data_IF_055155127083
#
_entry.id   IF_055155127083
#
_cell.length_a   1.000
_cell.length_b   1.000
_cell.length_c   1.000
_cell.angle_alpha   90.00
_cell.angle_beta   90.00
_cell.angle_gamma   90.00
#
_symmetry.space_group_name_H-M   'P 1'
#
loop_
_entity.id
_entity.type
_entity.pdbx_description
1 polymer ?
#
# COMPACT_ATOMS: atom_id res chain seq x y z
N UNK A 1 -16.66 23.44 -11.00
CA UNK A 1 -16.50 23.71 -9.37
C UNK A 1 -15.50 24.16 -9.12
N UNK A 2 -15.46 25.45 -8.37
CA UNK A 2 -14.41 25.89 -7.52
C UNK A 2 -14.20 25.43 -5.83
N UNK A 3 -14.75 24.25 -5.83
CA UNK A 3 -14.39 23.77 -4.38
C UNK A 3 -13.83 22.59 -4.10
N UNK A 4 -13.52 21.73 -5.36
CA UNK A 4 -12.85 20.30 -5.28
C UNK A 4 -11.38 21.03 -5.37
N UNK A 5 -10.63 21.58 -6.10
CA UNK A 5 -9.45 22.39 -6.14
C UNK A 5 -8.98 22.63 -4.23
N UNK A 6 -9.83 23.70 -3.34
CA UNK A 6 -9.40 23.99 -2.60
C UNK A 6 -9.43 23.03 -1.48
N UNK A 7 -10.25 22.33 -1.58
CA UNK A 7 -10.06 21.06 -1.21
C UNK A 7 -8.75 20.20 -0.81
N UNK A 8 -8.29 20.28 -2.53
CA UNK A 8 -7.29 19.08 -2.82
C UNK A 8 -6.00 19.92 -2.28
N UNK A 9 -5.73 21.23 -2.60
CA UNK A 9 -5.23 21.56 -2.05
C UNK A 9 -4.85 21.71 -0.20
N UNK A 10 -5.44 21.49 0.40
CA UNK A 10 -5.93 21.29 1.86
C UNK A 10 -5.44 19.96 1.92
N UNK A 11 -5.88 19.50 1.76
CA UNK A 11 -5.45 17.70 1.48
C UNK A 11 -3.95 17.13 1.04
N UNK A 12 -3.32 18.70 0.30
CA UNK A 12 -1.75 18.20 -0.16
C UNK A 12 -1.21 18.87 1.22
N UNK A 13 -1.69 19.95 1.62
CA UNK A 13 -0.86 21.49 2.52
C UNK A 13 -1.47 20.33 4.26
N UNK A 14 -1.90 19.43 4.36
CA UNK A 14 -2.24 18.89 5.82
C UNK A 14 -1.74 17.47 5.15
N UNK A 15 -0.82 16.55 5.65
CA UNK A 15 0.01 15.48 5.18
C UNK A 15 -0.36 14.47 6.94
N UNK A 16 -2.15 15.10 7.40
CA UNK A 16 -2.27 14.11 9.09
C UNK A 16 -3.57 13.49 8.69
N UNK A 17 -3.72 12.33 9.09
CA UNK A 17 -4.74 11.39 9.10
C UNK A 17 -6.10 11.97 9.34
N UNK A 18 -7.06 11.87 8.53
CA UNK A 18 -8.33 12.40 8.34
C UNK A 18 -9.22 11.78 9.48
N UNK A 19 -9.95 11.71 10.54
CA UNK A 19 -11.07 11.15 11.21
C UNK A 19 -12.02 10.94 10.52
N UNK A 20 -12.46 9.86 10.36
CA UNK A 20 -13.97 9.44 9.38
C UNK A 20 -15.16 10.03 9.42
N UNK A 21 -15.05 10.97 10.92
CA UNK A 21 -16.08 11.36 11.01
C UNK A 21 -16.09 12.71 10.49
N UNK A 22 -14.79 13.23 9.98
CA UNK A 22 -14.50 14.76 8.81
C UNK A 22 -15.61 14.30 7.68
N UNK A 23 -14.89 13.17 6.84
CA UNK A 23 -15.54 12.58 5.57
C UNK A 23 -17.40 12.72 5.71
N UNK A 24 -17.80 12.27 6.61
CA UNK A 24 -19.03 11.92 6.82
C UNK A 24 -19.72 12.78 7.31
N UNK A 25 -19.21 14.31 8.13
CA UNK A 25 -19.26 15.71 8.05
C UNK A 25 -19.42 16.36 6.67
N UNK A 26 -18.37 16.18 5.96
CA UNK A 26 -18.33 16.74 4.68
C UNK A 26 -19.45 15.91 3.77
N UNK A 27 -19.49 14.66 3.54
CA UNK A 27 -20.56 13.84 3.27
C UNK A 27 -22.22 14.68 3.45
N UNK A 28 -22.02 15.06 4.67
CA UNK A 28 -23.56 15.29 4.89
C UNK A 28 -23.99 16.77 4.50
N UNK A 29 -22.94 17.39 4.46
CA UNK A 29 -22.95 18.69 3.37
C UNK A 29 -23.35 19.13 2.49
N UNK A 30 -22.67 18.15 1.21
CA UNK A 30 -22.49 17.37 0.24
C UNK A 30 -24.30 17.09 -0.63
N UNK A 31 -24.46 16.23 0.37
CA UNK A 31 -25.95 15.37 0.30
C UNK A 31 -26.74 16.67 0.50
N UNK A 32 -26.71 17.63 1.36
CA UNK A 32 -27.61 18.42 1.73
C UNK A 32 -27.70 19.61 0.66
N UNK A 33 -26.27 19.93 0.22
CA UNK A 33 -26.21 21.02 -1.04
C UNK A 33 -26.98 20.29 -2.49
N UNK A 34 -26.14 18.88 -2.72
CA UNK A 34 -27.27 18.36 -4.02
C UNK A 34 -28.90 18.65 -3.84
N UNK A 35 -28.95 18.04 -2.93
CA UNK A 35 -30.70 17.52 -3.05
C UNK A 35 -31.16 19.02 -2.05
N UNK A 36 -30.51 19.95 -2.17
CA UNK A 36 -31.11 21.32 -1.62
C UNK A 36 -31.75 21.49 -0.42
N UNK A 37 -31.74 20.55 0.57
CA UNK A 37 -31.83 20.21 1.92
C UNK A 37 -33.06 18.96 1.69
N UNK A 38 -33.76 18.55 0.83
CA UNK A 38 -34.76 17.84 0.49
C UNK A 38 -33.87 16.45 0.52
N UNK A 39 -34.90 14.85 0.92
CA UNK A 39 -34.85 13.95 0.57
C UNK A 39 -33.95 13.23 -0.48
N UNK A 40 -32.44 12.83 -0.18
CA UNK A 40 -32.09 12.06 -1.16
C UNK A 40 -32.35 11.33 -2.06
N UNK A 41 -33.10 11.50 -3.36
CA UNK A 41 -33.53 10.34 -4.21
C UNK A 41 -32.58 9.15 -4.66
N UNK A 42 -31.04 9.57 -4.36
CA UNK A 42 -30.34 8.60 -5.06
C UNK A 42 -28.76 8.55 -3.71
N UNK A 43 -28.37 7.30 -3.89
CA UNK A 43 -27.80 6.90 -3.07
C UNK A 43 -26.00 7.70 -3.73
N UNK A 44 -25.39 8.38 -2.56
CA UNK A 44 -23.94 9.33 -2.98
C UNK A 44 -23.08 8.33 -3.76
N UNK A 45 -22.88 6.53 -3.62
CA UNK A 45 -22.67 5.45 -4.14
C UNK A 45 -22.68 5.73 -5.30
N UNK A 46 -24.02 5.89 -5.83
CA UNK A 46 -24.16 5.78 -7.40
C UNK A 46 -23.97 6.88 -8.17
N UNK A 47 -24.11 7.97 -7.41
CA UNK A 47 -23.40 9.86 -7.77
C UNK A 47 -22.22 9.40 -8.43
N UNK A 48 -20.99 8.69 -7.11
CA UNK A 48 -19.55 8.68 -7.78
C UNK A 48 -19.45 8.11 -8.68
N UNK A 49 -20.19 6.85 -9.09
CA UNK A 49 -19.70 6.24 -10.33
C UNK A 49 -19.59 6.86 -11.69
N UNK A 50 -19.16 7.25 -12.98
CA UNK A 50 -19.25 6.88 -14.40
C UNK A 50 -20.04 7.02 -15.01
N UNK A 51 -20.75 7.71 -15.58
CA UNK A 51 -21.68 7.80 -16.86
C UNK A 51 -21.95 6.70 -17.19
N UNK A 52 -20.93 5.72 -17.85
CA UNK A 52 -21.01 4.33 -18.42
C UNK A 52 -21.75 3.29 -17.81
N UNK A 53 -21.49 3.43 -16.08
CA UNK A 53 -22.15 2.93 -15.18
C UNK A 53 -23.27 3.36 -14.53
N UNK A 54 -23.92 3.95 -15.06
CA UNK A 54 -25.04 4.90 -14.71
C UNK A 54 -24.96 6.27 -13.46
N UNK A 55 -24.02 6.27 -13.09
CA UNK A 55 -23.44 7.58 -12.40
C UNK A 55 -22.99 9.01 -12.94
N UNK A 56 -23.03 9.87 -12.06
CA UNK A 56 -22.96 11.23 -12.55
C UNK A 56 -21.49 11.67 -12.24
N UNK A 57 -20.46 10.78 -12.02
CA UNK A 57 -19.02 11.50 -12.10
C UNK A 57 -18.92 12.40 -10.90
N UNK A 58 -19.96 12.61 -9.51
CA UNK A 58 -19.72 13.02 -8.66
C UNK A 58 -18.45 13.41 -7.59
N UNK A 59 -17.35 13.96 -7.52
CA UNK A 59 -15.85 14.03 -7.14
C UNK A 59 -16.27 13.13 -5.46
N UNK A 60 -15.71 11.98 -5.07
CA UNK A 60 -15.70 11.70 -3.44
C UNK A 60 -14.06 12.09 -2.83
N UNK A 61 -14.79 13.58 -2.19
CA UNK A 61 -13.46 13.94 -1.51
C UNK A 61 -12.73 12.86 -0.68
N UNK A 62 -13.07 11.40 0.33
CA UNK A 62 -12.25 10.24 0.47
C UNK A 62 -11.31 10.13 -0.40
N UNK A 63 -11.60 9.88 -1.66
CA UNK A 63 -11.16 9.14 -2.95
C UNK A 63 -10.19 10.14 -3.01
N UNK A 64 -10.25 11.59 -2.96
CA UNK A 64 -9.25 12.49 -3.36
C UNK A 64 -8.12 13.03 -2.26
N UNK A 65 -8.53 12.71 -1.34
CA UNK A 65 -7.61 12.66 0.05
C UNK A 65 -6.27 11.62 -0.11
N UNK A 66 -6.89 10.65 -0.52
CA UNK A 66 -6.37 9.37 -0.59
C UNK A 66 -5.04 9.14 -1.76
N UNK A 67 -5.48 10.12 -2.69
CA UNK A 67 -4.67 10.25 -4.14
C UNK A 67 -4.41 11.07 -3.91
N UNK A 68 -4.19 12.04 -3.31
CA UNK A 68 -3.30 13.21 -2.94
C UNK A 68 -2.16 12.57 -1.61
N UNK A 69 -2.40 12.14 -0.58
CA UNK A 69 -1.22 11.59 0.19
C UNK A 69 -0.44 10.90 -0.36
N UNK A 70 -0.74 9.92 -1.33
CA UNK A 70 -0.26 8.80 -1.94
C UNK A 70 0.80 9.48 -2.78
N UNK A 71 0.29 10.89 -3.54
CA UNK A 71 0.92 11.36 -4.36
C UNK A 71 2.15 11.71 -3.82
N UNK A 72 1.95 12.32 -2.42
CA UNK A 72 2.97 12.79 -1.80
C UNK A 72 4.09 11.44 -1.11
N UNK A 73 3.27 10.30 -1.24
CA UNK A 73 3.88 9.37 -1.23
C UNK A 73 4.83 8.53 -2.42
N UNK A 74 4.78 8.97 -3.26
CA UNK A 74 5.42 8.52 -4.71
C UNK A 74 6.73 9.49 -4.45
N UNK A 75 7.21 10.27 -3.40
CA UNK A 75 8.74 11.17 -3.73
C UNK A 75 9.10 9.62 -2.70
N UNK A 76 9.13 8.91 -2.01
CA UNK A 76 9.81 7.93 -1.55
C UNK A 76 10.09 7.07 -2.78
N UNK A 77 9.50 7.04 -3.55
CA UNK A 77 10.21 5.75 -4.74
C UNK A 77 10.99 6.53 -5.30
N UNK A 78 10.87 7.79 -5.64
CA UNK A 78 11.86 8.55 -6.71
C UNK A 78 12.63 8.48 -5.92
N UNK A 79 14.05 8.24 -6.59
CA UNK A 79 15.52 8.03 -6.74
C UNK A 79 16.60 9.29 -7.10
N UNK A 80 15.95 10.24 -7.78
CA UNK A 80 16.50 11.30 -8.99
C UNK A 80 16.41 12.53 -7.98
N UNK A 81 15.20 13.15 -7.04
CA UNK A 81 14.98 14.39 -6.71
C UNK A 81 14.48 14.24 -5.57
N UNK A 82 14.98 13.74 -4.39
CA UNK A 82 14.32 13.38 -3.14
C UNK A 82 14.28 14.42 -2.45
N UNK A 83 13.08 15.40 -2.04
CA UNK A 83 13.14 16.67 -1.09
C UNK A 83 13.52 16.31 0.53
N UNK A 84 14.22 17.30 0.69
CA UNK A 84 15.06 17.74 2.50
C UNK A 84 14.05 16.37 3.09
N UNK A 85 12.92 16.78 3.33
CA UNK A 85 11.93 16.19 4.12
C UNK A 85 11.92 14.60 4.30
N UNK A 86 12.27 13.96 3.30
CA UNK A 86 12.41 12.29 3.19
C UNK A 86 13.50 12.07 3.91
N UNK A 87 14.73 13.14 4.12
CA UNK A 87 15.78 12.54 5.15
C UNK A 87 15.19 12.59 6.18
N UNK A 88 14.68 13.27 6.71
CA UNK A 88 14.21 13.43 8.29
C UNK A 88 13.20 12.02 8.54
N UNK A 89 12.44 11.89 7.42
CA UNK A 89 11.69 10.61 8.08
C UNK A 89 12.36 9.37 7.90
N UNK A 90 13.07 9.17 7.28
CA UNK A 90 14.04 8.01 6.41
C UNK A 90 14.99 7.56 7.91
N UNK A 91 14.86 8.30 9.56
CA UNK A 91 15.62 7.57 10.11
C UNK A 91 15.09 6.36 10.82
N UNK A 92 13.88 5.97 10.31
CA UNK A 92 13.41 4.05 10.96
C UNK A 92 14.84 3.44 10.34
N UNK A 93 14.36 2.20 11.17
CA UNK A 93 15.01 1.11 11.46
C UNK A 93 15.44 0.50 9.88
N UNK A 94 14.67 0.81 8.57
CA UNK A 94 14.47 0.25 7.71
C UNK A 94 13.86 1.40 6.29
N UNK A 95 14.72 1.34 4.93
CA UNK A 95 14.48 2.25 4.01
C UNK A 95 12.84 2.27 3.99
N UNK A 96 12.50 4.08 4.42
CA UNK A 96 10.99 3.55 4.20
C UNK A 96 9.76 3.34 3.05
N UNK A 97 10.76 3.06 1.87
CA UNK A 97 9.78 2.07 0.98
C UNK A 97 9.79 0.65 1.53
N UNK A 98 10.77 -0.01 1.91
CA UNK A 98 10.77 -1.04 2.81
C UNK A 98 9.60 -1.55 3.70
N UNK A 99 9.98 -0.30 4.60
CA UNK A 99 8.92 -0.52 5.87
C UNK A 99 7.75 -0.49 5.28
N UNK A 100 7.05 0.40 4.54
CA UNK A 100 5.80 0.03 3.99
C UNK A 100 4.89 -1.45 3.49
N UNK A 101 5.98 -2.17 3.44
CA UNK A 101 5.62 -3.52 3.09
C UNK A 101 6.02 -4.74 4.24
N UNK A 102 7.12 -3.95 5.24
CA UNK A 102 7.44 -4.98 6.10
C UNK A 102 6.51 -5.96 7.00
N UNK A 103 5.37 -5.25 7.32
CA UNK A 103 3.93 -6.19 8.31
C UNK A 103 2.91 -5.47 7.94
N UNK A 104 1.91 -6.30 9.14
CA UNK A 104 0.77 -5.46 9.31
C UNK A 104 0.34 -3.88 9.82
N UNK A 105 -0.52 -3.12 9.25
CA UNK A 105 -0.65 -1.85 9.63
C UNK A 105 -0.79 -1.92 11.08
N UNK A 106 -1.30 -2.48 11.91
CA UNK A 106 -1.44 -2.36 13.41
C UNK A 106 0.01 -2.29 14.00
N UNK A 107 1.08 -3.16 13.26
CA UNK A 107 2.23 -2.95 14.11
C UNK A 107 3.12 -1.95 14.02
N UNK A 108 3.33 -1.46 12.50
CA UNK A 108 3.98 -0.71 11.97
C UNK A 108 3.68 1.14 12.89
N UNK A 109 2.08 1.36 13.01
CA UNK A 109 1.04 1.87 13.85
C UNK A 109 2.03 2.29 15.02
N UNK A 110 2.28 0.89 15.78
CA UNK A 110 2.67 1.08 16.98
C UNK A 110 3.75 1.53 16.93
N UNK A 111 4.89 1.08 16.15
CA UNK A 111 6.50 1.35 15.81
C UNK A 111 6.89 2.58 15.86
N UNK A 112 6.04 3.09 15.44
CA UNK A 112 6.39 4.61 14.20
C UNK A 112 5.69 5.72 15.65
N UNK A 113 6.24 6.81 15.80
CA UNK A 113 6.09 7.67 16.19
C UNK A 113 5.84 9.07 15.77
N UNK A 114 6.25 8.81 14.41
CA UNK A 114 6.09 10.37 13.43
C UNK A 114 4.42 10.06 13.03
N UNK A 115 3.91 11.37 13.45
CA UNK A 115 1.98 11.34 12.86
C UNK A 115 2.35 11.59 10.96
N UNK A 116 3.01 12.07 10.80
CA UNK A 116 2.88 11.92 8.98
C UNK A 116 3.42 10.53 8.55
N UNK A 117 4.43 10.07 9.01
CA UNK A 117 4.44 8.97 8.73
C UNK A 117 3.24 7.35 9.06
N UNK A 118 3.06 7.86 10.11
CA UNK A 118 1.61 6.89 10.46
C UNK A 118 0.59 7.35 9.87
N UNK A 119 0.38 8.58 9.17
CA UNK A 119 -0.81 9.29 8.24
C UNK A 119 -0.37 8.21 6.76
N UNK A 120 0.64 8.40 6.47
CA UNK A 120 1.32 8.05 4.90
C UNK A 120 0.98 6.13 4.98
N UNK A 121 1.08 5.69 6.05
CA UNK A 121 0.96 3.78 6.66
C UNK A 121 -0.49 3.79 6.27
N UNK A 122 -1.05 4.74 7.15
CA UNK A 122 -2.48 4.08 7.25
C UNK A 122 -3.54 4.27 6.09
N UNK A 123 -3.18 5.17 5.13
CA UNK A 123 -3.45 5.72 3.81
C UNK A 123 -3.47 5.03 2.97
N UNK A 124 -2.16 4.37 2.69
CA UNK A 124 -1.47 3.53 1.92
C UNK A 124 -1.95 2.02 1.65
N UNK A 125 -2.04 1.63 3.43
CA UNK A 125 -3.16 0.05 3.64
C UNK A 125 -4.39 0.64 3.16
N UNK A 126 -5.21 1.75 3.50
CA UNK A 126 -6.72 1.48 3.07
C UNK A 126 -6.95 1.84 1.71
N UNK A 127 -6.06 2.06 0.99
CA UNK A 127 -5.76 2.43 -0.48
C UNK A 127 -5.75 0.92 -1.03
N UNK A 128 -5.01 0.04 -0.90
CA UNK A 128 -4.28 -1.21 -0.99
C UNK A 128 -5.97 -2.15 -0.69
N UNK A 129 -6.28 -1.98 0.49
CA UNK A 129 -7.95 -2.94 0.80
C UNK A 129 -8.95 -2.47 0.22
N UNK A 130 -9.16 -1.03 -0.55
CA UNK A 130 -10.13 -0.47 -1.19
C UNK A 130 -10.36 -1.02 -2.73
N UNK A 131 -9.34 -1.30 -2.87
CA UNK A 131 -9.07 -1.79 -4.36
C UNK A 131 -8.99 -3.00 -4.42
N UNK A 132 -9.01 -3.38 -3.32
CA UNK A 132 -9.08 -5.50 -3.45
C UNK A 132 -7.67 -6.17 -4.23
N UNK A 133 -6.76 -4.98 -3.92
CA UNK A 133 -5.51 -5.63 -4.40
C UNK A 133 -4.92 -5.93 -2.87
N UNK A 134 -5.12 -7.45 -2.46
CA UNK A 134 -4.79 -7.84 -0.80
C UNK A 134 -3.21 -7.88 -1.25
N UNK A 135 -2.24 -7.74 -0.70
CA UNK A 135 -1.13 -8.20 -1.54
C UNK A 135 -0.64 -9.91 -1.25
N UNK A 136 -0.26 -10.51 -2.35
CA UNK A 136 0.88 -11.38 -2.44
C UNK A 136 2.08 -10.18 -1.99
N UNK A 137 3.10 -10.93 -1.33
CA UNK A 137 4.45 -10.07 -1.20
C UNK A 137 4.98 -9.01 -2.32
N UNK A 138 5.06 -7.89 -1.91
CA UNK A 138 5.34 -6.98 -3.08
C UNK A 138 6.67 -7.26 -3.40
N UNK A 139 7.05 -6.85 -4.72
CA UNK A 139 8.67 -7.43 -5.14
C UNK A 139 9.45 -5.89 -4.26
N UNK A 140 8.78 -4.84 -3.96
CA UNK A 140 9.54 -3.34 -3.30
C UNK A 140 10.20 -4.18 -2.05
N UNK A 141 9.49 -5.57 -1.39
CA UNK A 141 9.40 -5.86 0.46
C UNK A 141 10.91 -6.37 0.61
N UNK A 142 11.37 -5.87 1.83
CA UNK A 142 12.47 -5.87 2.65
C UNK A 142 12.43 -7.72 2.78
N UNK A 143 13.42 -8.28 2.30
CA UNK A 143 14.20 -9.51 2.60
C UNK A 143 13.87 -9.84 4.06
N UNK A 144 14.79 -9.22 4.91
CA UNK A 144 14.88 -9.35 6.47
C UNK A 144 14.03 -8.50 7.23
N UNK A 145 13.36 -8.86 8.26
CA UNK A 145 12.73 -7.28 9.02
C UNK A 145 11.34 -7.07 8.58
N UNK A 146 10.73 -8.56 7.60
CA UNK A 146 9.91 -8.55 7.46
C UNK A 146 8.81 -9.61 8.03
N UNK A 147 7.96 -9.41 8.33
CA UNK A 147 7.12 -10.61 9.24
C UNK A 147 6.01 -11.67 8.02
N UNK A 148 5.97 -11.35 6.68
CA UNK A 148 5.03 -11.08 5.89
C UNK A 148 5.76 -12.27 4.95
N UNK A 149 7.28 -12.32 5.16
CA UNK A 149 8.33 -12.87 4.19
C UNK A 149 8.68 -14.23 5.33
N UNK A 150 7.92 -15.19 5.27
CA UNK A 150 8.82 -16.36 6.65
C UNK A 150 9.51 -16.71 6.10
N UNK A 151 10.77 -16.79 4.81
CA UNK A 151 12.06 -17.63 4.45
C UNK A 151 13.06 -16.93 5.16
N UNK A 152 12.49 -15.71 5.40
CA UNK A 152 13.80 -14.38 6.03
C UNK A 152 13.51 -14.50 7.37
N UNK A 153 12.32 -14.83 7.93
CA UNK A 153 12.67 -15.07 9.84
C UNK A 153 13.35 -16.71 10.21
N UNK A 154 13.40 -17.92 9.50
CA UNK A 154 13.65 -18.83 9.69
C UNK A 154 15.38 -19.17 9.08
N UNK A 155 15.86 -18.47 8.23
CA UNK A 155 17.33 -18.87 7.73
C UNK A 155 18.45 -17.16 8.42
N UNK A 156 18.92 -17.03 9.00
CA UNK A 156 19.92 -16.08 9.09
C UNK A 156 20.58 -15.61 7.96
N UNK A 157 20.82 -16.44 7.36
CA UNK A 157 21.39 -16.29 6.00
C UNK A 157 20.84 -15.13 4.82
N UNK A 158 19.88 -14.57 5.45
CA UNK A 158 19.08 -13.86 4.48
C UNK A 158 19.66 -12.44 5.14
N UNK A 159 19.56 -12.11 6.80
CA UNK A 159 20.19 -11.25 7.21
C UNK A 159 22.29 -10.77 7.16
N UNK A 160 22.79 -11.94 6.36
CA UNK A 160 24.41 -12.00 5.52
C UNK A 160 23.52 -11.45 4.48
N UNK A 161 22.84 -11.97 3.92
CA UNK A 161 22.61 -11.52 2.56
C UNK A 161 22.24 -9.56 2.39
N UNK A 162 21.24 -9.43 3.33
CA UNK A 162 20.90 -7.97 3.25
C UNK A 162 22.44 -7.20 3.59
N UNK A 163 23.05 -7.35 4.80
CA UNK A 163 24.09 -6.46 5.02
C UNK A 163 25.37 -6.34 3.65
N UNK A 164 25.03 -7.59 2.81
CA UNK A 164 25.96 -7.61 1.58
C UNK A 164 25.44 -6.73 0.17
N UNK A 165 24.00 -6.12 0.81
CA UNK A 165 23.33 -5.43 -0.29
C UNK A 165 22.20 -6.04 -1.18
N UNK A 166 21.48 -7.19 -0.76
CA UNK A 166 20.66 -7.83 -1.12
C UNK A 166 19.17 -7.26 0.03
N UNK A 167 18.66 -6.64 -0.70
CA UNK A 167 17.72 -5.64 0.07
C UNK A 167 16.50 -6.18 0.18
N UNK A 168 15.41 -6.28 -1.40
CA UNK A 168 14.54 -6.08 -1.83
C UNK A 168 13.92 -7.62 -2.25
N UNK A 169 12.75 -8.21 -2.17
CA UNK A 169 12.92 -9.28 -2.88
C UNK A 169 12.84 -9.30 -4.08
N UNK A 170 12.34 -8.17 -4.50
CA UNK A 170 12.89 -8.42 -6.17
C UNK A 170 13.72 -8.33 -6.50
N UNK A 171 14.77 -7.85 -6.14
CA UNK A 171 16.03 -8.31 -6.54
C UNK A 171 16.60 -9.84 -6.94
N UNK A 172 16.12 -10.53 -5.67
CA UNK A 172 16.12 -11.86 -5.72
C UNK A 172 15.19 -12.71 -6.79
N UNK A 173 14.22 -12.12 -7.09
CA UNK A 173 13.75 -12.54 -8.09
C UNK A 173 13.86 -12.35 -9.59
N UNK A 174 14.71 -11.17 -9.68
CA UNK A 174 15.37 -10.79 -10.76
C UNK A 174 16.62 -11.65 -10.96
N UNK A 175 17.21 -12.00 -10.26
CA UNK A 175 18.73 -12.77 -10.22
C UNK A 175 17.97 -13.98 -10.42
N UNK A 176 16.97 -14.43 -9.73
CA UNK A 176 16.08 -16.27 -10.15
C UNK A 176 15.48 -15.77 -11.85
N UNK A 177 15.12 -14.40 -12.31
CA UNK A 177 14.78 -14.53 -14.12
C UNK A 177 15.88 -14.67 -14.54
N UNK A 178 16.63 -14.22 -13.94
CA UNK A 178 17.95 -13.70 -15.05
C UNK A 178 18.45 -15.20 -15.05
N UNK A 179 19.06 -15.95 -14.15
CA UNK A 179 19.04 -17.69 -13.68
C UNK A 179 18.70 -18.12 -14.84
N UNK A 180 17.28 -17.79 -14.64
CA UNK A 180 16.32 -19.06 -15.32
C UNK A 180 16.33 -18.91 -16.78
N UNK A 181 17.27 -17.69 -17.22
CA UNK A 181 17.42 -17.79 -18.74
C UNK A 181 18.59 -18.77 -18.90
N UNK A 182 19.22 -19.60 -17.93
CA UNK A 182 20.41 -20.26 -17.63
C UNK A 182 20.01 -21.92 -17.60
N UNK A 183 19.28 -21.75 -16.76
CA UNK A 183 18.46 -22.96 -16.35
C UNK A 183 17.12 -23.81 -16.12
N UNK A 184 16.65 -23.86 -17.43
CA UNK A 184 14.93 -24.38 -17.42
C UNK A 184 15.02 -25.90 -16.90
N UNK A 185 16.18 -26.48 -16.45
CA UNK A 185 16.24 -27.98 -15.91
C UNK A 185 16.18 -28.12 -14.60
N UNK A 186 16.58 -27.51 -13.43
CA UNK A 186 16.64 -27.43 -12.24
C UNK A 186 15.67 -27.03 -11.61
N UNK A 187 14.66 -25.77 -11.85
CA UNK A 187 13.11 -25.70 -11.21
C UNK A 187 12.01 -26.80 -11.50
N UNK A 188 12.00 -27.43 -12.34
CA UNK A 188 11.08 -29.26 -12.51
C UNK A 188 11.93 -30.01 -11.38
N UNK A 189 12.71 -29.70 -10.76
CA UNK A 189 13.29 -30.52 -9.43
C UNK A 189 13.15 -29.95 -8.06
N UNK A 190 13.51 -28.75 -7.76
CA UNK A 190 13.12 -28.22 -6.53
C UNK A 190 11.24 -28.26 -6.66
N UNK A 191 10.49 -27.24 -7.77
CA UNK A 191 8.93 -27.56 -7.34
C UNK A 191 7.92 -28.57 -7.04
N UNK A 192 8.90 -29.96 -7.40
CA UNK A 192 8.17 -31.49 -7.02
C UNK A 192 8.43 -31.67 -5.47
N UNK A 193 9.73 -31.42 -5.47
CA UNK A 193 10.44 -31.52 -4.06
C UNK A 193 9.67 -31.51 -2.65
N UNK A 194 9.24 -29.91 -3.04
CA UNK A 194 8.60 -28.54 -1.91
C UNK A 194 7.17 -28.56 -1.88
N UNK A 195 6.92 -28.72 -3.15
CA UNK A 195 5.18 -28.71 -2.90
C UNK A 195 4.36 -30.65 -3.00
N UNK A 196 4.99 -31.37 -3.55
CA UNK A 196 4.57 -33.07 -3.90
C UNK A 196 4.28 -33.09 -2.72
N UNK A 197 4.82 -33.02 -1.71
CA UNK A 197 4.73 -34.42 -0.10
C UNK A 197 3.17 -33.67 0.85
N UNK A 198 2.76 -32.22 0.55
CA UNK A 198 1.82 -32.03 1.62
C UNK A 198 0.65 -31.98 0.96
N UNK A 199 0.49 -32.93 -0.22
CA UNK A 199 -1.14 -33.09 -0.94
C UNK A 199 -1.32 -35.06 -0.61
N UNK A 200 -0.34 -35.74 -0.27
CA UNK A 200 -0.88 -37.05 0.07
C UNK A 200 -0.85 -37.47 1.36
N UNK A 201 -1.03 -36.88 2.25
CA UNK A 201 -2.14 -37.13 3.71
C UNK A 201 -3.19 -36.99 4.06
N UNK A 202 -3.62 -36.61 3.34
CA UNK A 202 -5.39 -36.18 3.56
C UNK A 202 -6.05 -36.83 2.78
N UNK A 203 -6.10 -38.22 2.12
CA UNK A 203 -6.65 -39.05 1.46
C UNK A 203 -6.85 -40.15 1.90
N UNK A 204 -6.73 -40.58 3.32
CA UNK A 204 -7.57 -42.19 3.45
C UNK A 204 -7.61 -42.47 5.19
N UNK A 205 -8.33 -42.08 5.69
CA UNK A 205 -9.77 -42.41 6.73
C UNK A 205 -10.25 -41.05 7.34
#
# INVERSE_FOLDING_TARGET
MSILPKFLYLFQSIPLNMPASFFSFLNKIFTKFIWNNKRPRLRLSLLYLPYDRGGLRLPNLKLYYWAAQLWAATCYFSTTDTPAWIHIENKTKLPIISYLYSDETKQLLKDTKNPFLKNTLSVWHQSHIALSEAPTISYLSPIWGNNRFKPGRADMGFKIRFNKGLKKIGEILDILTTFKMFTLAEILFFTVRYFGLKQLQYSSL
#
